data_IF_855124899427
#
_entry.id   IF_855124899427
#
_cell.length_a   1.000
_cell.length_b   1.000
_cell.length_c   1.000
_cell.angle_alpha   90.00
_cell.angle_beta   90.00
_cell.angle_gamma   90.00
#
_symmetry.space_group_name_H-M   'P 1'
#
loop_
_entity.id
_entity.type
_entity.pdbx_description
1 polymer ?
#
# COMPACT_ATOMS: atom_id res chain seq x y z
N UNK A 1 22.27 -22.69 1.47
CA UNK A 1 20.48 -23.15 1.59
C UNK A 1 20.21 -21.83 2.67
N UNK A 2 19.25 -20.90 1.87
CA UNK A 2 19.13 -19.72 2.75
C UNK A 2 17.78 -20.32 3.39
N UNK A 3 17.45 -20.00 4.50
CA UNK A 3 16.44 -20.37 5.62
C UNK A 3 15.40 -18.90 4.59
N UNK A 4 13.95 -19.41 5.16
CA UNK A 4 12.99 -18.70 5.05
C UNK A 4 12.58 -17.69 5.87
N UNK A 5 12.61 -16.46 5.50
CA UNK A 5 12.51 -15.23 7.17
C UNK A 5 10.67 -15.08 7.27
N UNK A 6 10.78 -15.00 8.52
CA UNK A 6 9.64 -14.94 9.33
C UNK A 6 8.46 -14.16 8.93
N UNK A 7 7.40 -14.52 8.17
CA UNK A 7 6.29 -12.99 7.53
C UNK A 7 5.49 -12.81 8.63
N UNK A 8 5.91 -11.27 8.66
CA UNK A 8 4.67 -10.27 9.01
C UNK A 8 4.30 -9.14 8.00
N UNK A 9 3.59 -9.36 6.88
CA UNK A 9 2.68 -9.11 6.00
C UNK A 9 1.95 -9.72 5.09
N UNK A 10 0.88 -9.48 4.36
CA UNK A 10 -0.04 -10.14 3.85
C UNK A 10 0.57 -11.45 2.57
N UNK A 11 0.57 -12.78 3.08
CA UNK A 11 0.74 -13.73 1.96
C UNK A 11 -0.64 -13.82 1.16
N UNK A 12 -0.77 -13.15 -0.49
CA UNK A 12 -1.67 -13.62 -1.14
C UNK A 12 -0.97 -14.89 -1.31
N UNK A 13 -1.70 -15.84 -1.03
CA UNK A 13 -1.54 -17.28 -1.83
C UNK A 13 -3.12 -17.93 -1.38
N UNK A 14 -3.81 -18.05 -2.62
CA UNK A 14 -4.89 -19.19 -2.63
C UNK A 14 -4.83 -20.93 -2.37
N UNK A 15 -5.00 -21.24 -1.71
CA UNK A 15 -5.45 -22.54 -1.97
C UNK A 15 -5.73 -23.82 -0.77
N UNK A 16 -6.26 -23.91 -0.19
CA UNK A 16 -7.12 -24.98 1.28
C UNK A 16 -7.97 -25.86 0.21
N UNK A 17 -7.79 -27.02 -0.26
CA UNK A 17 -8.31 -28.63 -0.29
C UNK A 17 -7.88 -28.91 1.26
N UNK A 18 -9.33 -29.44 2.03
CA UNK A 18 -10.15 -29.67 3.10
C UNK A 18 -10.17 -31.33 3.36
N UNK A 19 -9.17 -32.25 3.91
CA UNK A 19 -9.68 -33.30 4.30
C UNK A 19 -9.40 -33.57 5.63
N UNK A 20 -10.75 -34.03 6.86
CA UNK A 20 -10.72 -34.35 8.03
C UNK A 20 -10.56 -35.43 8.73
N UNK A 21 -9.97 -35.62 9.24
CA UNK A 21 -9.91 -36.48 10.26
C UNK A 21 -9.35 -36.46 11.94
N UNK A 22 -10.27 -37.29 13.31
CA UNK A 22 -10.93 -37.06 14.68
C UNK A 22 -9.89 -37.49 15.29
N UNK A 23 -10.16 -36.43 16.77
CA UNK A 23 -10.14 -36.87 17.75
C UNK A 23 -9.11 -38.32 18.26
N UNK A 24 -8.56 -37.75 19.51
CA UNK A 24 -8.32 -38.56 20.93
C UNK A 24 -7.50 -37.80 21.70
N UNK A 25 -7.92 -37.92 23.22
CA UNK A 25 -8.30 -37.20 24.46
C UNK A 25 -7.92 -38.18 25.69
N UNK A 26 -7.16 -37.88 26.64
CA UNK A 26 -6.69 -38.84 27.45
C UNK A 26 -6.48 -37.72 28.78
N UNK A 27 -7.16 -37.91 30.17
CA UNK A 27 -6.78 -37.09 31.36
C UNK A 27 -5.97 -37.44 31.97
N UNK A 28 -5.37 -36.43 32.57
CA UNK A 28 -4.19 -36.57 33.57
C UNK A 28 -4.06 -35.25 34.57
N UNK A 29 -4.59 -35.77 36.30
CA UNK A 29 -4.07 -35.77 36.96
C UNK A 29 -3.52 -34.20 37.65
N UNK A 30 -4.12 -33.29 38.14
CA UNK A 30 -4.16 -31.90 38.66
C UNK A 30 -2.98 -32.01 39.87
N UNK A 31 -1.90 -30.67 40.18
CA UNK A 31 -1.43 -30.78 41.07
C UNK A 31 -1.36 -28.85 41.35
N UNK A 32 -1.83 -28.39 42.46
CA UNK A 32 -2.55 -26.88 43.06
C UNK A 32 -1.09 -26.34 42.99
N UNK A 33 -0.56 -25.40 41.96
CA UNK A 33 -0.14 -24.21 42.69
C UNK A 33 -0.80 -22.75 42.20
N UNK A 34 -0.66 -22.01 43.08
CA UNK A 34 -1.56 -20.30 42.66
C UNK A 34 -1.09 -20.19 41.53
N UNK A 35 -2.10 -19.54 40.82
CA UNK A 35 -1.37 -19.05 39.22
C UNK A 35 -1.00 -17.78 39.71
N UNK A 36 -0.17 -17.22 39.04
CA UNK A 36 0.48 -15.66 38.91
C UNK A 36 -0.37 -14.97 38.44
N UNK A 37 -1.00 -13.51 39.13
CA UNK A 37 -1.83 -12.58 38.73
C UNK A 37 -1.53 -12.44 37.06
N UNK A 38 -2.12 -12.25 36.59
CA UNK A 38 -2.27 -12.19 35.07
C UNK A 38 -1.06 -10.66 35.00
N UNK A 39 -0.38 -9.98 34.42
CA UNK A 39 -0.11 -8.59 33.79
C UNK A 39 -1.60 -7.77 34.12
N UNK A 40 -1.75 -7.26 34.48
CA UNK A 40 -2.97 -5.59 34.57
C UNK A 40 -2.91 -5.45 32.75
N UNK A 41 -4.03 -5.35 32.09
CA UNK A 41 -3.74 -4.91 30.72
C UNK A 41 -3.63 -3.12 30.66
N UNK A 42 -2.63 -2.68 29.54
CA UNK A 42 -2.10 -1.69 29.74
C UNK A 42 -3.36 -0.75 29.49
N UNK A 43 -3.28 0.47 30.32
CA UNK A 43 -4.12 0.92 30.49
C UNK A 43 -4.20 1.84 28.90
N UNK A 44 -5.83 2.02 28.50
CA UNK A 44 -6.17 2.40 27.41
C UNK A 44 -5.54 3.63 27.17
N UNK A 45 -4.92 3.83 25.96
CA UNK A 45 -4.11 4.78 25.56
C UNK A 45 -5.10 5.77 25.08
N UNK A 46 -5.37 7.13 25.54
CA UNK A 46 -6.34 8.10 25.13
C UNK A 46 -6.49 8.03 23.36
N UNK A 47 -8.22 8.86 23.05
CA UNK A 47 -8.55 8.46 22.02
C UNK A 47 -8.36 9.46 20.99
N UNK A 48 -6.35 9.66 20.92
CA UNK A 48 -5.72 10.38 19.86
C UNK A 48 -6.08 10.05 18.55
N UNK A 49 -5.53 10.80 17.10
CA UNK A 49 -5.05 10.54 16.41
C UNK A 49 -3.90 9.29 16.40
N UNK A 50 -4.44 8.08 15.31
CA UNK A 50 -3.73 6.85 15.83
C UNK A 50 -2.65 7.19 14.17
N UNK A 51 -2.82 8.12 13.08
CA UNK A 51 -2.29 8.10 11.63
C UNK A 51 -2.13 9.55 11.42
N UNK A 52 -0.48 9.56 10.87
CA UNK A 52 0.08 10.94 10.31
C UNK A 52 0.64 10.79 9.36
N UNK A 53 -0.06 11.54 8.30
CA UNK A 53 0.81 11.93 6.96
C UNK A 53 1.16 13.39 6.49
N UNK A 54 2.17 13.13 5.98
CA UNK A 54 2.73 13.97 4.87
C UNK A 54 3.61 14.04 4.08
N UNK A 55 2.95 14.67 3.05
CA UNK A 55 3.75 14.47 1.31
C UNK A 55 4.37 16.37 0.63
N UNK A 56 5.40 16.47 0.72
CA UNK A 56 5.73 16.95 -0.45
C UNK A 56 5.06 17.11 -1.91
N UNK A 57 4.50 17.88 -2.35
CA UNK A 57 3.80 17.90 -3.61
C UNK A 57 3.72 19.41 -4.44
N UNK A 58 4.25 20.51 -3.67
CA UNK A 58 4.37 21.88 -4.39
C UNK A 58 5.24 22.23 -4.33
N UNK A 59 5.60 23.48 -5.23
CA UNK A 59 6.80 24.22 -5.39
C UNK A 59 7.61 24.50 -4.36
N UNK A 60 6.86 24.89 -3.35
CA UNK A 60 7.67 25.23 -1.79
C UNK A 60 7.67 24.03 -0.99
N UNK A 61 7.23 23.11 -1.22
CA UNK A 61 7.81 21.66 -0.78
C UNK A 61 9.15 21.14 -1.05
N UNK A 62 9.32 21.10 -2.12
CA UNK A 62 10.40 20.58 -2.93
C UNK A 62 11.59 22.09 -2.79
N UNK A 63 11.72 22.77 -2.67
CA UNK A 63 12.44 24.12 -2.39
C UNK A 63 12.79 23.90 -0.77
N UNK A 64 12.20 23.73 -0.13
CA UNK A 64 12.33 23.18 1.41
C UNK A 64 13.41 22.17 1.87
N UNK A 65 13.44 21.05 1.01
CA UNK A 65 14.44 19.89 1.19
C UNK A 65 16.13 20.54 0.35
N UNK A 66 16.86 19.74 1.00
CA UNK A 66 18.11 19.58 0.74
C UNK A 66 18.26 19.25 -0.90
N UNK A 67 19.06 20.27 -1.68
CA UNK A 67 19.11 20.02 -3.00
C UNK A 67 20.82 19.61 -3.38
N UNK A 68 21.07 18.06 -3.64
CA UNK A 68 22.01 18.09 -4.31
C UNK A 68 21.85 17.43 -5.68
N UNK A 69 22.29 18.42 -6.45
CA UNK A 69 22.45 18.28 -8.14
C UNK A 69 20.41 17.90 -8.28
N UNK A 70 19.72 18.16 -7.58
CA UNK A 70 18.26 18.34 -7.93
C UNK A 70 17.76 19.60 -7.95
N UNK A 71 16.32 19.91 -8.71
CA UNK A 71 15.73 21.59 -9.03
C UNK A 71 14.66 20.86 -8.65
N UNK A 72 13.66 22.41 -7.65
CA UNK A 72 12.49 22.13 -7.97
C UNK A 72 11.74 22.76 -9.03
N UNK A 73 11.19 22.24 -10.03
CA UNK A 73 10.30 22.94 -11.26
C UNK A 73 8.78 23.23 -11.18
N UNK A 74 8.94 25.03 -11.38
CA UNK A 74 6.87 25.10 -11.22
C UNK A 74 5.97 24.83 -12.15
N UNK A 75 5.48 25.57 -12.00
CA UNK A 75 4.18 25.11 -13.22
C UNK A 75 2.73 24.33 -12.78
N UNK A 76 2.07 24.24 -13.50
CA UNK A 76 0.96 23.70 -13.25
C UNK A 76 1.22 22.38 -12.26
N UNK A 77 1.89 21.45 -12.87
CA UNK A 77 2.36 20.06 -11.40
C UNK A 77 3.69 20.63 -10.91
N UNK A 78 3.74 20.90 -9.96
CA UNK A 78 5.28 21.21 -9.96
C UNK A 78 5.96 19.82 -9.32
N UNK A 79 7.15 19.98 -9.05
CA UNK A 79 8.06 18.85 -9.25
C UNK A 79 9.53 19.08 -9.11
N UNK A 80 10.20 17.77 -8.86
CA UNK A 80 11.82 17.42 -8.43
C UNK A 80 12.45 17.07 -9.37
N UNK A 81 13.29 17.70 -10.20
CA UNK A 81 14.08 17.03 -11.71
C UNK A 81 15.63 16.91 -11.16
N UNK A 82 16.61 16.38 -12.05
CA UNK A 82 17.53 16.64 -12.15
C UNK A 82 18.32 17.61 -12.73
N UNK A 83 19.13 18.76 -12.41
CA UNK A 83 19.69 19.81 -12.93
C UNK A 83 21.09 19.71 -13.15
N UNK A 84 21.72 19.07 -11.93
CA UNK A 84 22.92 18.75 -12.43
C UNK A 84 23.30 17.09 -12.03
N UNK A 85 24.15 16.60 -12.45
CA UNK A 85 24.42 14.64 -11.77
C UNK A 85 25.63 14.94 -10.99
N UNK A 86 25.16 15.11 -9.82
CA UNK A 86 26.53 14.82 -8.53
C UNK A 86 27.19 14.00 -8.96
N UNK A 87 27.20 12.93 -9.56
CA UNK A 87 28.06 11.96 -9.69
C UNK A 87 27.19 10.73 -10.62
N UNK A 88 28.38 9.40 -10.76
CA UNK A 88 27.98 8.57 -11.32
C UNK A 88 27.49 7.18 -10.59
N UNK A 89 27.32 6.28 -10.77
CA UNK A 89 26.86 4.90 -9.68
C UNK A 89 26.87 3.83 -10.61
N UNK A 90 26.81 2.62 -10.10
CA UNK A 90 26.31 1.35 -10.73
C UNK A 90 25.39 0.71 -10.55
N UNK A 91 24.53 0.62 -10.80
CA UNK A 91 23.50 -0.37 -10.60
C UNK A 91 23.81 -1.63 -11.01
N UNK A 92 24.00 -3.01 -10.59
CA UNK A 92 23.39 -4.34 -11.14
C UNK A 92 22.59 -4.48 -10.35
N UNK A 93 21.42 -5.26 -11.28
CA UNK A 93 20.24 -5.39 -11.29
C UNK A 93 20.08 -6.51 -10.71
N UNK A 94 19.78 -7.10 -9.72
CA UNK A 94 19.78 -8.17 -9.46
C UNK A 94 18.77 -9.50 -9.94
N UNK A 95 17.66 -9.03 -10.43
CA UNK A 95 16.62 -9.61 -11.31
C UNK A 95 16.99 -9.89 -12.51
N UNK A 96 17.66 -9.24 -13.24
CA UNK A 96 18.41 -9.16 -14.97
C UNK A 96 19.70 -9.39 -14.83
N UNK A 97 20.45 -9.89 -13.84
CA UNK A 97 22.17 -9.42 -14.07
C UNK A 97 22.37 -8.20 -14.77
N UNK A 98 21.79 -7.34 -15.29
CA UNK A 98 22.75 -6.78 -16.39
C UNK A 98 23.03 -5.36 -15.12
N UNK A 99 24.13 -4.76 -15.77
CA UNK A 99 25.15 -3.68 -14.65
C UNK A 99 24.64 -2.35 -16.04
N UNK A 100 24.98 -1.51 -15.19
CA UNK A 100 24.51 -0.22 -15.85
C UNK A 100 24.78 0.76 -14.82
N UNK A 101 25.92 2.01 -15.48
CA UNK A 101 26.14 3.04 -15.27
C UNK A 101 25.29 3.98 -15.17
N UNK A 102 24.79 5.02 -14.05
CA UNK A 102 23.64 5.95 -14.20
C UNK A 102 24.18 7.40 -13.60
N UNK A 103 23.78 8.09 -14.24
CA UNK A 103 24.05 9.51 -13.46
C UNK A 103 22.99 10.01 -12.38
N UNK A 104 23.25 10.29 -11.23
CA UNK A 104 22.48 10.64 -10.43
C UNK A 104 22.40 11.97 -9.35
N UNK A 105 21.28 12.25 -8.88
CA UNK A 105 20.90 13.84 -8.02
C UNK A 105 20.47 13.20 -6.75
N UNK A 106 20.16 13.86 -5.64
CA UNK A 106 19.34 13.28 -4.66
C UNK A 106 18.78 14.66 -4.12
N UNK A 107 17.51 14.63 -3.64
CA UNK A 107 16.95 15.37 -2.46
C UNK A 107 16.86 14.88 -1.48
N UNK A 108 16.80 15.59 -0.04
CA UNK A 108 16.50 15.74 1.43
C UNK A 108 15.24 16.13 1.38
N UNK A 109 14.83 15.31 2.17
CA UNK A 109 13.27 15.75 2.79
C UNK A 109 13.57 17.24 4.43
N UNK A 110 12.88 18.11 4.43
CA UNK A 110 13.07 18.41 5.50
C UNK A 110 12.66 17.22 6.77
N UNK A 111 13.33 17.15 8.14
CA UNK A 111 12.43 16.38 8.88
C UNK A 111 10.94 16.51 9.42
N UNK A 112 10.24 15.60 9.43
CA UNK A 112 9.12 15.85 9.80
C UNK A 112 8.63 15.23 11.13
N UNK A 113 8.23 15.99 11.64
CA UNK A 113 8.20 15.23 13.41
C UNK A 113 6.40 14.73 13.11
N UNK A 114 6.05 13.35 13.65
CA UNK A 114 5.37 12.92 13.53
C UNK A 114 4.34 13.45 14.49
N UNK A 115 2.86 14.00 14.22
CA UNK A 115 2.31 14.01 15.37
C UNK A 115 1.93 12.49 16.40
N UNK A 116 2.00 11.82 15.60
CA UNK A 116 2.01 10.28 15.96
C UNK A 116 3.11 9.76 16.25
N UNK A 117 3.73 9.20 17.26
CA UNK A 117 4.68 8.63 17.55
C UNK A 117 4.63 6.98 16.77
N UNK A 118 5.58 6.86 16.16
CA UNK A 118 4.60 6.08 15.16
C UNK A 118 4.92 4.25 15.41
N UNK A 119 4.49 3.08 15.12
CA UNK A 119 5.08 2.17 15.02
C UNK A 119 5.34 1.30 13.54
N UNK A 120 4.78 1.52 12.92
CA UNK A 120 4.94 1.81 11.03
C UNK A 120 4.82 2.80 10.42
N UNK A 121 5.41 2.95 9.14
CA UNK A 121 5.42 3.78 8.02
C UNK A 121 5.69 3.25 6.65
N UNK A 122 4.90 4.03 5.54
CA UNK A 122 4.94 3.71 4.30
C UNK A 122 4.85 4.68 3.60
N UNK A 123 5.96 4.34 2.55
CA UNK A 123 6.54 5.50 2.22
C UNK A 123 5.28 6.01 0.50
N UNK A 124 4.77 6.71 0.18
CA UNK A 124 4.45 6.95 -1.06
C UNK A 124 4.93 7.69 -2.21
N UNK A 125 5.30 7.53 -3.23
CA UNK A 125 5.77 8.36 -4.30
C UNK A 125 5.18 8.39 -5.87
N UNK A 126 4.78 9.81 -6.81
CA UNK A 126 4.29 9.92 -7.87
C UNK A 126 5.05 10.27 -8.39
N UNK A 127 5.90 9.61 -9.90
CA UNK A 127 6.78 9.70 -10.59
C UNK A 127 6.45 9.70 -12.22
N UNK A 128 7.08 10.43 -12.78
CA UNK A 128 7.63 10.00 -14.11
C UNK A 128 8.74 9.78 -13.92
N UNK A 129 9.08 8.21 -14.61
CA UNK A 129 10.44 7.54 -15.28
C UNK A 129 10.39 7.40 -16.92
N UNK A 130 10.35 8.52 -17.79
CA UNK A 130 11.58 8.51 -18.84
C UNK A 130 11.78 6.87 -19.31
N UNK A 131 12.26 6.37 -20.26
CA UNK A 131 13.30 5.34 -20.69
C UNK A 131 14.66 5.76 -20.45
N UNK A 132 15.63 5.31 -20.18
CA UNK A 132 17.06 5.34 -19.02
C UNK A 132 16.69 6.10 -18.30
N UNK A 133 15.90 6.19 -17.05
CA UNK A 133 15.66 6.86 -15.91
C UNK A 133 15.07 6.01 -14.85
N UNK A 134 15.50 5.79 -13.80
CA UNK A 134 14.53 5.29 -12.69
C UNK A 134 14.65 6.21 -11.05
N UNK A 135 14.27 5.91 -10.32
CA UNK A 135 14.11 6.46 -9.35
C UNK A 135 14.58 5.70 -7.61
N UNK A 136 14.96 6.01 -6.95
CA UNK A 136 15.18 5.32 -5.64
C UNK A 136 14.55 6.19 -4.07
N UNK A 137 13.49 5.35 -3.52
CA UNK A 137 13.21 5.94 -2.35
C UNK A 137 13.57 5.14 -1.40
N UNK A 138 14.13 6.31 -0.29
CA UNK A 138 14.74 5.78 0.61
C UNK A 138 13.99 6.22 1.92
N UNK A 139 14.06 5.81 3.67
CA UNK A 139 13.24 6.46 4.84
C UNK A 139 14.40 6.66 5.38
N UNK A 140 14.47 7.16 6.07
CA UNK A 140 15.27 7.21 8.00
C UNK A 140 14.39 7.75 9.12
N UNK A 141 13.69 6.86 9.61
CA UNK A 141 13.42 7.95 11.19
C UNK A 141 14.28 7.94 12.39
N UNK A 142 13.57 8.84 13.15
CA UNK A 142 14.54 8.73 14.88
C UNK A 142 13.25 8.18 15.21
N UNK A 143 14.13 7.60 16.26
CA UNK A 143 13.40 6.88 17.53
C UNK A 143 12.98 7.83 18.54
N UNK A 144 11.86 7.65 19.58
CA UNK A 144 11.71 8.18 20.70
C UNK A 144 12.74 8.74 21.17
N UNK A 145 13.88 7.30 21.76
CA UNK A 145 15.29 7.62 22.32
C UNK A 145 16.24 8.58 21.60
N UNK A 146 15.72 9.00 20.71
CA UNK A 146 16.79 9.80 19.96
C UNK A 146 17.58 9.31 18.93
N UNK A 147 17.51 7.95 18.88
CA UNK A 147 18.56 7.16 17.90
C UNK A 147 17.81 7.38 16.89
N UNK A 148 18.46 7.17 15.97
CA UNK A 148 18.37 7.32 14.40
C UNK A 148 18.33 6.04 13.87
N UNK A 149 17.03 5.23 13.02
CA UNK A 149 17.34 4.12 12.11
C UNK A 149 18.33 4.24 11.16
N UNK A 150 19.02 3.55 10.65
CA UNK A 150 19.63 2.98 9.09
C UNK A 150 19.04 3.95 7.84
N UNK A 151 19.14 4.65 6.59
CA UNK A 151 18.34 4.53 5.27
C UNK A 151 17.93 3.21 4.88
N UNK A 152 16.49 3.19 5.30
CA UNK A 152 15.84 2.07 4.21
C UNK A 152 15.35 2.34 3.18
N UNK A 153 15.95 1.50 2.16
CA UNK A 153 15.40 1.41 0.99
C UNK A 153 13.39 1.23 0.94
N UNK A 154 12.73 1.95 0.57
CA UNK A 154 11.18 1.67 0.86
C UNK A 154 11.01 1.60 -0.78
N UNK A 155 11.86 1.85 -2.02
CA UNK A 155 11.71 1.22 -3.34
C UNK A 155 12.62 1.67 -4.34
N UNK A 156 13.01 0.33 -5.34
CA UNK A 156 13.50 1.38 -6.75
C UNK A 156 12.29 1.06 -7.74
N UNK A 157 12.20 2.21 -8.67
CA UNK A 157 10.82 2.22 -9.32
C UNK A 157 11.37 2.96 -10.58
N UNK A 158 10.60 1.94 -11.54
CA UNK A 158 10.80 2.47 -12.77
C UNK A 158 9.21 2.38 -13.69
N UNK A 159 8.51 3.16 -14.17
CA UNK A 159 7.49 2.85 -15.07
C UNK A 159 7.43 1.69 -15.80
N UNK A 160 8.57 1.25 -16.20
CA UNK A 160 8.62 0.36 -17.12
C UNK A 160 9.90 -0.63 -16.50
N UNK A 161 9.78 -1.62 -17.02
CA UNK A 161 10.64 -2.53 -16.81
C UNK A 161 12.20 -3.04 -17.93
N UNK A 162 11.93 -2.12 -18.69
CA UNK A 162 13.76 -2.14 -19.44
C UNK A 162 14.77 -1.54 -19.55
N UNK A 163 14.65 -0.31 -18.03
CA UNK A 163 15.96 -0.20 -17.34
C UNK A 163 16.01 -0.70 -16.21
N UNK A 164 15.43 -0.96 -15.42
CA UNK A 164 15.68 -1.96 -14.44
C UNK A 164 14.35 -2.96 -14.02
N UNK A 165 14.29 -3.45 -13.20
CA UNK A 165 12.99 -4.35 -12.46
C UNK A 165 13.27 -3.87 -11.16
N UNK A 166 11.97 -2.81 -11.53
CA UNK A 166 11.28 -2.36 -9.90
C UNK A 166 11.07 -3.26 -9.04
N UNK A 167 11.55 -2.90 -7.97
CA UNK A 167 11.72 -4.22 -6.78
C UNK A 167 11.44 -3.68 -5.46
N UNK A 168 11.15 -3.92 -4.70
CA UNK A 168 11.36 -3.63 -3.20
C UNK A 168 12.85 -4.27 -2.54
N UNK A 169 13.54 -3.86 -1.56
CA UNK A 169 14.67 -4.80 -1.05
C UNK A 169 14.46 -5.46 0.30
N UNK A 170 14.55 -6.74 -0.02
CA UNK A 170 14.64 -7.36 1.06
C UNK A 170 16.00 -7.69 2.48
N UNK A 171 15.85 -7.72 3.81
CA UNK A 171 16.53 -8.32 4.56
C UNK A 171 17.04 -6.95 5.33
N UNK A 172 16.33 -5.93 5.35
CA UNK A 172 16.68 -4.39 5.52
C UNK A 172 16.18 -4.62 7.35
N UNK A 173 16.82 -4.72 7.99
CA UNK A 173 16.78 -4.25 9.47
C UNK A 173 18.24 -3.66 10.33
N UNK A 174 17.35 -3.29 11.72
CA UNK A 174 18.54 -2.36 12.74
C UNK A 174 18.50 -3.59 14.05
N UNK A 175 17.54 -4.76 14.09
CA UNK A 175 16.96 -5.06 15.14
C UNK A 175 16.21 -4.12 15.76
N UNK A 176 15.63 -2.99 15.80
CA UNK A 176 14.54 -2.77 16.38
C UNK A 176 13.27 -2.27 15.63
N UNK A 177 13.78 -2.32 14.54
CA UNK A 177 12.54 -2.38 13.44
C UNK A 177 13.44 -2.98 12.17
N UNK A 178 12.41 -3.40 11.02
CA UNK A 178 12.77 -4.20 9.82
C UNK A 178 11.57 -4.10 8.61
N UNK A 179 11.95 -3.63 7.62
CA UNK A 179 11.19 -3.28 6.43
C UNK A 179 10.70 -4.96 5.85
N UNK A 180 9.52 -4.70 5.79
CA UNK A 180 8.23 -5.91 5.53
C UNK A 180 8.12 -5.26 3.87
N UNK A 181 8.85 -5.72 2.70
CA UNK A 181 8.28 -4.95 1.48
C UNK A 181 8.11 -4.17 1.06
N UNK A 182 7.54 -3.24 1.66
CA UNK A 182 7.08 -1.85 1.23
C UNK A 182 6.60 -1.41 2.63
N UNK A 183 6.65 -1.60 3.95
CA UNK A 183 6.39 -1.79 5.78
C UNK A 183 7.53 -1.57 6.07
N UNK A 184 7.61 -0.31 6.65
CA UNK A 184 8.38 -0.03 7.58
C UNK A 184 8.06 -0.12 9.47
N UNK A 185 8.27 -1.36 10.22
CA UNK A 185 7.63 -1.80 10.74
C UNK A 185 8.73 -1.49 12.12
N UNK A 186 8.32 -1.61 13.33
CA UNK A 186 8.81 -1.77 14.46
C UNK A 186 8.76 -3.25 15.30
N UNK A 187 10.02 -3.98 15.53
CA UNK A 187 10.20 -5.03 16.01
C UNK A 187 9.08 -5.48 16.99
N UNK A 188 8.38 -6.55 17.56
CA UNK A 188 7.32 -6.81 18.56
C UNK A 188 8.09 -6.43 20.16
N UNK A 189 8.62 -7.01 20.31
CA UNK A 189 9.51 -6.57 21.53
C UNK A 189 9.98 -5.22 21.88
N UNK A 190 10.17 -4.59 20.87
CA UNK A 190 10.73 -3.00 20.68
C UNK A 190 9.35 -2.40 20.41
N UNK A 191 8.54 -2.48 20.21
CA UNK A 191 7.17 -2.16 20.25
C UNK A 191 5.82 -2.18 21.48
N UNK A 192 6.73 -3.15 22.02
CA UNK A 192 6.05 -3.43 23.19
C UNK A 192 6.55 -2.87 24.33
N UNK A 193 7.86 -2.88 24.17
CA UNK A 193 8.12 -1.57 25.47
C UNK A 193 8.26 -0.61 25.26
N UNK A 194 7.69 0.21 24.25
CA UNK A 194 6.73 1.87 23.97
C UNK A 194 7.82 2.70 23.19
N UNK A 195 8.95 2.05 22.54
CA UNK A 195 9.91 2.57 21.59
C UNK A 195 8.90 3.51 20.45
N UNK A 196 8.74 4.47 19.89
CA UNK A 196 8.22 4.80 18.61
C UNK A 196 9.16 5.45 17.85
N UNK A 197 8.67 5.64 16.40
CA UNK A 197 9.22 6.80 15.24
C UNK A 197 8.82 8.27 15.99
N UNK A 198 9.31 8.51 16.22
CA UNK A 198 8.93 9.91 16.31
C UNK A 198 9.35 11.18 15.34
N UNK A 199 10.33 10.88 14.41
CA UNK A 199 9.97 12.04 13.26
C UNK A 199 10.78 10.81 12.22
N UNK A 200 10.83 11.19 11.01
CA UNK A 200 11.40 10.61 9.93
C UNK A 200 11.75 11.71 8.73
N UNK A 201 12.43 10.94 7.99
CA UNK A 201 12.99 12.26 6.47
C UNK A 201 12.68 11.35 5.24
N UNK A 202 12.89 11.80 3.98
CA UNK A 202 13.15 11.18 2.84
C UNK A 202 14.11 11.28 2.29
N UNK A 203 14.83 10.59 1.45
CA UNK A 203 16.09 10.77 0.55
C UNK A 203 15.24 10.02 -0.97
N UNK A 204 15.40 10.93 -2.25
CA UNK A 204 15.22 10.75 -3.19
C UNK A 204 16.19 10.86 -4.14
N UNK A 205 16.57 9.64 -4.86
CA UNK A 205 17.67 9.48 -6.24
C UNK A 205 16.85 9.50 -7.26
N UNK A 206 17.35 10.42 -7.92
CA UNK A 206 16.76 10.54 -9.01
C UNK A 206 17.94 9.95 -10.16
N UNK A 207 17.90 9.04 -11.07
CA UNK A 207 18.86 9.00 -11.72
C UNK A 207 18.82 8.55 -13.23
N UNK A 208 19.43 8.89 -14.42
CA UNK A 208 19.58 8.91 -15.54
C UNK A 208 20.38 8.25 -16.03
N UNK A 209 20.07 8.15 -17.69
CA UNK A 209 21.75 7.38 -18.42
C UNK A 209 22.86 8.60 -18.31
N UNK A 210 24.15 8.48 -18.26
CA UNK A 210 25.09 9.26 -18.61
C UNK A 210 25.15 10.28 -19.30
N UNK A 211 25.45 11.58 -19.60
CA UNK A 211 24.96 12.15 -21.05
C UNK A 211 23.58 12.56 -21.64
N UNK A 212 22.59 11.63 -20.45
CA UNK A 212 21.19 12.06 -21.30
C UNK A 212 20.63 13.57 -20.64
N UNK A 213 19.71 14.30 -21.45
CA UNK A 213 19.64 15.35 -21.17
C UNK A 213 18.23 15.38 -20.20
N UNK A 214 17.83 14.34 -20.63
CA UNK A 214 16.17 14.28 -19.74
C UNK A 214 16.37 13.63 -18.06
N UNK A 215 15.84 13.46 -17.28
CA UNK A 215 15.51 12.83 -16.03
C UNK A 215 14.43 12.67 -15.44
N UNK A 216 13.73 11.49 -14.90
CA UNK A 216 12.63 11.51 -13.77
C UNK A 216 12.23 12.97 -13.34
N UNK A 217 10.66 12.70 -13.38
CA UNK A 217 10.28 14.03 -12.83
C UNK A 217 9.18 13.26 -11.65
N UNK A 218 9.38 13.71 -10.47
CA UNK A 218 8.65 13.68 -9.18
C UNK A 218 7.90 14.74 -8.93
N UNK A 219 6.70 14.14 -8.61
CA UNK A 219 5.61 15.25 -8.33
C UNK A 219 4.82 15.26 -7.14
N UNK A 220 5.03 14.22 -5.81
CA UNK A 220 4.87 13.57 -5.38
C UNK A 220 5.81 12.61 -4.43
N UNK A 221 6.21 12.92 -2.75
CA UNK A 221 6.69 11.84 -2.33
C UNK A 221 6.63 12.01 -0.82
N UNK A 222 6.42 11.41 0.31
CA UNK A 222 5.95 11.42 1.41
C UNK A 222 5.63 9.78 2.01
N UNK A 223 4.90 10.01 3.30
CA UNK A 223 4.76 8.96 3.87
C UNK A 223 3.62 8.86 5.19
N UNK A 224 2.63 7.84 4.81
CA UNK A 224 1.99 7.63 6.15
C UNK A 224 2.73 6.84 7.15
N UNK A 225 2.66 7.41 8.63
CA UNK A 225 2.79 6.73 10.01
C UNK A 225 1.87 7.00 10.53
N UNK A 226 2.16 5.22 11.27
CA UNK A 226 0.54 5.12 12.37
C UNK A 226 1.43 4.09 13.54
N UNK A 227 0.42 4.61 14.46
CA UNK A 227 0.30 3.42 15.87
C UNK A 227 -1.17 2.99 16.21
N UNK A 228 -1.26 2.52 15.51
CA UNK A 228 -3.04 1.21 15.33
C UNK A 228 -2.98 0.21 16.80
N UNK A 229 -3.40 0.92 17.78
CA UNK A 229 -3.67 -0.25 18.53
C UNK A 229 -3.74 -2.17 18.14
N UNK A 230 -3.59 -2.95 18.81
CA UNK A 230 -3.90 -4.24 18.52
C UNK A 230 -5.26 -4.18 19.16
N UNK A 231 -6.26 -4.79 17.89
CA UNK A 231 -7.50 -4.85 18.05
C UNK A 231 -8.39 -5.73 17.26
N UNK A 232 -8.88 -6.52 17.86
CA UNK A 232 -9.72 -8.01 17.30
C UNK A 232 -11.35 -7.89 16.81
N UNK A 233 -11.64 -6.69 17.02
CA UNK A 233 -13.03 -5.80 16.46
C UNK A 233 -12.46 -4.16 16.73
N UNK A 234 -13.62 -3.71 16.26
CA UNK A 234 -14.26 -2.95 16.25
C UNK A 234 -15.52 -2.22 16.44
N UNK A 235 -15.94 -0.89 16.85
CA UNK A 235 -16.87 0.03 16.96
C UNK A 235 -17.31 -0.17 15.67
N UNK A 236 -18.77 -0.34 15.38
CA UNK A 236 -19.43 -0.16 13.85
C UNK A 236 -19.57 1.44 13.93
N UNK A 237 -19.36 2.22 13.15
CA UNK A 237 -19.55 3.47 13.17
C UNK A 237 -21.03 4.08 12.73
N UNK A 238 -21.70 4.77 12.65
CA UNK A 238 -23.07 5.58 12.52
C UNK A 238 -23.01 5.90 10.73
N UNK A 239 -24.17 4.89 10.05
CA UNK A 239 -23.94 5.42 8.78
C UNK A 239 -24.33 6.75 8.70
N UNK A 240 -23.90 7.78 7.50
CA UNK A 240 -24.45 8.51 7.30
C UNK A 240 -25.86 8.95 6.68
N UNK A 241 -26.55 7.49 6.36
CA UNK A 241 -28.02 7.15 5.63
C UNK A 241 -28.07 8.39 4.45
N UNK A 242 -27.51 8.60 3.57
CA UNK A 242 -27.60 8.93 1.68
C UNK A 242 -26.75 7.39 1.35
N UNK A 243 -27.63 7.25 0.66
CA UNK A 243 -27.11 6.41 -0.91
C UNK A 243 -26.56 7.17 -1.55
N UNK A 244 -25.00 6.62 -1.81
CA UNK A 244 -24.24 6.94 -2.87
C UNK A 244 -23.46 5.72 -3.83
N UNK A 245 -23.40 6.25 -5.19
CA UNK A 245 -22.92 5.16 -5.79
C UNK A 245 -21.86 5.82 -6.82
N UNK A 246 -20.70 5.40 -6.80
CA UNK A 246 -19.87 6.32 -7.55
C UNK A 246 -19.68 5.05 -8.92
N UNK A 247 -19.66 5.56 -10.59
CA UNK A 247 -19.69 4.70 -11.54
C UNK A 247 -18.33 3.74 -12.07
N UNK A 248 -17.65 3.68 -10.72
CA UNK A 248 -16.59 3.09 -10.82
C UNK A 248 -16.25 1.65 -11.74
N UNK A 249 -15.33 1.52 -13.20
CA UNK A 249 -15.75 0.43 -14.21
C UNK A 249 -15.52 -1.15 -12.80
N UNK A 250 -16.15 -2.19 -13.55
CA UNK A 250 -15.75 -3.18 -12.94
C UNK A 250 -14.66 -4.52 -13.68
N UNK A 251 -13.37 -4.81 -13.17
CA UNK A 251 -13.24 -6.04 -13.53
C UNK A 251 -12.36 -6.87 -12.21
N UNK A 252 -12.79 -8.33 -12.70
CA UNK A 252 -12.42 -9.57 -12.44
C UNK A 252 -11.06 -9.95 -12.57
N UNK A 253 -10.48 -10.09 -11.73
CA UNK A 253 -9.24 -10.85 -11.42
C UNK A 253 -9.27 -12.20 -12.13
N UNK A 254 -10.59 -12.52 -12.02
CA UNK A 254 -10.50 -14.17 -12.13
C UNK A 254 -10.35 -15.05 -13.44
N UNK A 255 -11.31 -13.81 -14.41
CA UNK A 255 -10.89 -13.92 -15.86
C UNK A 255 -9.50 -14.33 -16.44
N UNK A 256 -8.84 -13.41 -16.06
CA UNK A 256 -7.51 -14.14 -15.90
C UNK A 256 -6.65 -15.42 -14.97
N UNK A 257 -7.26 -15.71 -14.61
CA UNK A 257 -6.79 -17.01 -13.57
C UNK A 257 -5.84 -18.07 -14.41
N UNK A 258 -4.68 -18.02 -13.95
CA UNK A 258 -3.55 -18.60 -14.96
C UNK A 258 -2.86 -18.03 -16.19
N UNK A 259 -2.70 -16.59 -16.29
CA UNK A 259 -2.54 -15.79 -17.64
C UNK A 259 -1.58 -15.17 -17.21
N UNK A 260 -0.46 -15.36 -18.14
CA UNK A 260 0.66 -14.60 -17.46
C UNK A 260 1.37 -15.33 -15.92
N UNK A 261 1.89 -16.21 -15.80
CA UNK A 261 1.85 -16.93 -14.40
C UNK A 261 3.53 -16.33 -13.74
N UNK A 262 4.27 -15.73 -14.75
CA UNK A 262 5.80 -15.07 -14.23
C UNK A 262 5.02 -13.65 -13.74
N UNK A 263 3.65 -13.31 -13.38
CA UNK A 263 3.39 -12.13 -12.51
C UNK A 263 2.15 -12.43 -11.25
N UNK A 264 3.20 -13.46 -10.74
CA UNK A 264 2.46 -13.94 -9.69
C UNK A 264 1.16 -15.46 -9.86
N UNK A 265 1.74 -16.24 -10.52
CA UNK A 265 0.95 -17.39 -10.68
C UNK A 265 -0.59 -16.38 -11.86
N UNK A 266 -0.92 -15.83 -11.81
CA UNK A 266 -2.05 -15.07 -12.94
C UNK A 266 -2.91 -14.19 -12.10
N UNK A 267 -3.97 -14.54 -12.49
CA UNK A 267 -5.19 -13.33 -12.24
C UNK A 267 -5.62 -13.81 -10.47
N UNK A 268 -5.72 -14.87 -9.94
CA UNK A 268 -5.83 -14.97 -8.74
C UNK A 268 -4.83 -14.79 -7.91
N UNK A 269 -3.76 -13.72 -8.03
CA UNK A 269 -3.31 -12.94 -7.25
C UNK A 269 -2.95 -11.45 -7.59
N UNK A 270 -4.50 -11.29 -8.63
CA UNK A 270 -4.20 -9.80 -9.04
C UNK A 270 -5.11 -8.54 -8.25
N UNK A 271 -5.66 -8.98 -7.34
CA UNK A 271 -6.58 -8.07 -6.71
C UNK A 271 -6.29 -6.32 -6.53
N UNK A 272 -4.90 -6.50 -6.20
CA UNK A 272 -4.21 -4.91 -6.24
C UNK A 272 -4.01 -4.11 -7.39
N UNK A 273 -3.42 -4.66 -8.65
CA UNK A 273 -3.63 -4.30 -9.87
C UNK A 273 -5.01 -4.46 -10.46
N UNK A 274 -5.82 -5.05 -10.30
CA UNK A 274 -7.59 -5.09 -10.92
C UNK A 274 -8.04 -4.27 -10.32
N UNK A 275 -7.99 -3.43 -8.79
CA UNK A 275 -8.77 -2.17 -8.14
C UNK A 275 -8.10 -1.24 -8.66
N UNK A 276 -6.94 -1.43 -9.07
CA UNK A 276 -5.84 0.10 -9.56
C UNK A 276 -6.67 0.27 -10.29
N UNK A 277 -6.52 -0.35 -11.72
CA UNK A 277 -7.03 -0.42 -12.51
C UNK A 277 -8.26 0.27 -12.79
N UNK A 278 -9.57 -0.29 -12.26
CA UNK A 278 -10.90 -0.27 -11.62
C UNK A 278 -10.65 1.83 -11.36
N UNK A 279 -10.03 2.15 -10.33
CA UNK A 279 -10.24 3.59 -9.80
C UNK A 279 -9.34 4.42 -11.15
N UNK A 280 -8.30 4.27 -11.38
CA UNK A 280 -7.73 4.69 -12.86
C UNK A 280 -8.69 4.91 -13.92
N UNK A 281 -9.22 4.17 -14.40
CA UNK A 281 -10.32 3.84 -15.70
C UNK A 281 -11.66 4.81 -15.18
N UNK A 282 -11.91 4.76 -13.77
CA UNK A 282 -12.79 6.00 -13.22
C UNK A 282 -12.71 7.35 -13.15
N UNK A 283 -11.29 7.70 -13.37
CA UNK A 283 -10.75 9.01 -13.02
C UNK A 283 -10.72 9.36 -14.91
N UNK A 284 -10.69 8.15 -15.98
CA UNK A 284 -9.94 8.64 -17.22
C UNK A 284 -9.08 8.21 -17.90
N UNK A 285 -8.19 7.65 -16.97
CA UNK A 285 -6.94 6.87 -17.18
C UNK A 285 -7.15 5.81 -17.73
N UNK A 286 -6.59 5.72 -18.98
CA UNK A 286 -6.69 4.61 -19.99
C UNK A 286 -5.35 4.08 -20.71
N UNK A 287 -5.17 2.49 -20.70
CA UNK A 287 -3.88 2.06 -21.28
C UNK A 287 -3.72 2.57 -22.35
N UNK A 288 -2.74 2.98 -22.83
CA UNK A 288 -3.06 2.95 -24.53
C UNK A 288 -2.30 2.06 -25.11
N UNK A 289 -3.01 2.06 -26.34
CA UNK A 289 -3.09 0.42 -27.41
C UNK A 289 -2.00 -0.16 -27.47
N UNK A 290 -0.56 0.82 -27.91
CA UNK A 290 0.47 0.35 -28.00
C UNK A 290 1.09 -0.19 -26.38
N UNK A 291 0.76 0.02 -25.93
CA UNK A 291 1.44 -0.82 -24.70
C UNK A 291 0.35 -1.82 -23.77
N UNK A 292 -0.51 -2.87 -24.55
CA UNK A 292 -1.23 -3.55 -25.03
C UNK A 292 -0.88 -4.61 -25.84
N UNK A 293 0.14 -4.10 -26.67
CA UNK A 293 0.52 -5.12 -28.01
C UNK A 293 1.36 -6.49 -27.27
N UNK A 294 1.53 -6.64 -26.25
CA UNK A 294 2.33 -7.77 -25.75
C UNK A 294 0.93 -8.71 -25.11
N UNK A 295 0.60 -7.81 -25.12
CA UNK A 295 -0.75 -8.95 -24.26
C UNK A 295 -1.66 -9.93 -25.30
N UNK A 296 -1.53 -11.38 -25.24
CA UNK A 296 -2.77 -11.77 -25.98
C UNK A 296 -3.92 -11.12 -26.61
N UNK A 297 -4.22 -11.11 -27.70
CA UNK A 297 -5.59 -10.25 -27.89
C UNK A 297 -7.02 -11.22 -27.68
N UNK A 298 -7.19 -12.97 -27.68
CA UNK A 298 -7.85 -13.68 -27.29
C UNK A 298 -8.41 -13.06 -25.74
N UNK A 299 -7.44 -12.53 -24.50
CA UNK A 299 -7.84 -12.38 -23.42
C UNK A 299 -8.73 -10.82 -23.45
N UNK A 300 -10.13 -10.93 -22.59
CA UNK A 300 -10.35 -9.84 -22.07
C UNK A 300 -9.92 -9.03 -21.18
N UNK A 301 -10.25 -7.71 -20.70
CA UNK A 301 -9.58 -6.39 -20.07
C UNK A 301 -8.12 -6.94 -19.88
N UNK A 302 -7.42 -6.52 -21.15
CA UNK A 302 -6.11 -6.32 -21.45
C UNK A 302 -4.75 -5.48 -20.36
N UNK A 303 -6.21 -4.07 -20.05
CA UNK A 303 -5.61 -3.73 -19.15
C UNK A 303 -5.39 -3.79 -18.09
N UNK A 304 -5.84 -4.93 -17.04
CA UNK A 304 -5.78 -5.76 -16.49
C UNK A 304 -4.14 -6.58 -16.07
N UNK A 305 -4.13 -7.24 -17.40
CA UNK A 305 -2.35 -7.57 -17.41
C UNK A 305 -1.63 -6.69 -17.72
N UNK A 306 -1.80 -5.74 -18.43
CA UNK A 306 -0.71 -4.43 -18.01
C UNK A 306 -0.73 -3.96 -16.71
N UNK A 307 -1.80 -3.65 -15.73
CA UNK A 307 -1.53 -3.26 -14.47
C UNK A 307 -0.69 -4.07 -13.80
N UNK A 308 -0.91 -5.61 -14.16
CA UNK A 308 -0.44 -6.91 -12.78
C UNK A 308 1.26 -6.49 -13.51
N UNK A 309 1.84 -6.12 -14.80
CA UNK A 309 3.14 -6.40 -15.25
C UNK A 309 3.44 -4.90 -14.78
N UNK A 310 3.08 -3.54 -14.85
CA UNK A 310 3.69 -2.37 -14.14
C UNK A 310 3.63 -2.52 -13.17
N UNK A 311 3.24 -3.20 -12.38
CA UNK A 311 3.30 -3.21 -10.79
C UNK A 311 3.95 -4.61 -9.86
N UNK A 312 4.27 -5.73 -10.65
CA UNK A 312 5.01 -6.83 -10.15
C UNK A 312 6.22 -6.07 -9.38
N UNK A 313 6.30 -6.28 -8.46
CA UNK A 313 7.80 -6.49 -7.50
C UNK A 313 8.80 -7.61 -7.61
N UNK A 314 9.86 -7.29 -7.91
CA UNK A 314 10.52 -8.66 -8.62
C UNK A 314 11.13 -8.94 -7.54
N UNK A 315 11.32 -8.70 -6.18
CA UNK A 315 11.69 -9.56 -4.84
C UNK A 315 10.91 -10.25 -4.40
N UNK A 316 9.74 -9.15 -3.93
CA UNK A 316 8.37 -9.79 -3.46
C UNK A 316 7.80 -10.71 -4.18
N UNK A 317 7.86 -11.29 -5.53
CA UNK A 317 7.52 -12.10 -6.37
C UNK A 317 5.98 -11.78 -6.73
N UNK A 318 4.97 -10.25 -6.35
CA UNK A 318 3.97 -10.21 -6.60
C UNK A 318 3.83 -8.72 -6.87
N UNK A 319 2.27 -8.68 -6.93
CA UNK A 319 1.38 -7.29 -7.64
C UNK A 319 0.95 -6.85 -6.27
N UNK A 320 0.81 -6.88 -5.42
CA UNK A 320 0.31 -6.61 -3.88
C UNK A 320 1.04 -5.36 -3.27
N UNK A 321 2.66 -5.29 -3.43
CA UNK A 321 3.41 -4.51 -2.99
C UNK A 321 2.50 -2.84 -3.11
N UNK A 322 2.28 -2.20 -2.07
CA UNK A 322 1.13 -0.92 -2.14
C UNK A 322 1.80 -0.07 -2.76
N UNK A 323 2.63 0.84 -2.27
CA UNK A 323 3.52 2.29 -3.23
C UNK A 323 3.71 1.88 -4.99
N UNK A 324 3.64 0.48 -4.85
CA UNK A 324 4.28 -0.14 -6.35
C UNK A 324 2.39 0.18 -6.63
N UNK A 325 1.62 0.30 -6.68
CA UNK A 325 0.51 0.17 -6.91
C UNK A 325 0.06 1.64 -7.05
N UNK A 326 0.21 2.17 -6.11
CA UNK A 326 0.28 4.28 -5.95
C UNK A 326 0.43 4.76 -7.26
N UNK A 327 2.09 4.32 -7.24
CA UNK A 327 2.91 4.76 -8.24
C UNK A 327 2.50 4.48 -9.36
N UNK A 328 2.13 3.49 -9.92
CA UNK A 328 1.39 2.94 -11.57
C UNK A 328 0.52 3.65 -11.58
N UNK A 329 -0.40 3.93 -10.38
CA UNK A 329 -1.86 5.04 -10.69
C UNK A 329 -1.07 6.87 -11.29
N UNK A 330 0.02 7.36 -10.60
CA UNK A 330 0.13 8.19 -11.10
C UNK A 330 1.25 8.17 -12.40
N UNK A 331 1.51 7.16 -12.96
CA UNK A 331 1.99 7.43 -14.21
C UNK A 331 0.92 8.05 -15.56
N UNK A 332 -0.33 7.85 -14.96
CA UNK A 332 -1.93 8.47 -15.63
C UNK A 332 -1.62 10.01 -15.75
N UNK A 333 -1.57 10.76 -16.85
CA UNK A 333 -1.97 12.10 -16.32
C UNK A 333 -3.08 12.00 -15.94
N UNK A 334 -2.89 13.41 -14.76
CA UNK A 334 -3.86 14.14 -14.14
C UNK A 334 -3.87 13.12 -12.91
N UNK A 335 -3.34 12.43 -12.77
CA UNK A 335 -3.79 11.28 -11.14
C UNK A 335 -2.26 11.31 -10.49
N UNK A 336 -2.74 11.38 -8.76
CA UNK A 336 -2.02 11.30 -8.25
C UNK A 336 -2.79 10.05 -7.02
N UNK A 337 -1.60 9.22 -6.43
CA UNK A 337 -1.83 8.31 -5.22
C UNK A 337 -0.82 8.08 -4.49
N UNK A 338 -1.43 7.83 -3.36
CA UNK A 338 -0.92 8.00 -2.05
C UNK A 338 -1.55 6.37 -1.15
N UNK A 339 -0.74 5.39 -0.53
CA UNK A 339 -1.00 4.79 0.74
C UNK A 339 -1.35 5.54 1.98
N UNK A 340 -2.34 5.21 2.31
CA UNK A 340 -2.75 5.80 3.99
C UNK A 340 -3.65 4.74 5.10
N UNK A 341 -3.63 5.30 6.01
CA UNK A 341 -5.11 4.34 6.45
C UNK A 341 -5.77 5.08 7.07
N UNK A 342 -7.14 5.01 7.16
CA UNK A 342 -8.31 5.37 7.56
C UNK A 342 -8.83 4.72 9.17
N UNK A 343 -8.92 5.37 9.68
CA UNK A 343 -9.61 4.74 11.08
C UNK A 343 -11.41 4.77 11.68
N UNK A 344 -12.38 4.81 10.44
CA UNK A 344 -13.67 4.79 10.24
C UNK A 344 -14.02 4.42 8.66
N UNK A 345 -15.48 3.85 8.80
CA UNK A 345 -16.27 4.07 7.86
C UNK A 345 -16.71 5.63 7.51
N UNK A 346 -16.92 6.48 8.47
CA UNK A 346 -17.17 7.62 8.49
C UNK A 346 -16.54 8.62 7.49
N UNK A 347 -15.24 8.13 7.47
CA UNK A 347 -14.19 9.21 6.92
C UNK A 347 -13.98 8.86 5.32
N UNK A 348 -14.33 7.29 5.28
CA UNK A 348 -14.25 6.56 4.17
C UNK A 348 -15.59 6.98 2.83
N UNK A 349 -17.05 7.55 3.51
CA UNK A 349 -17.91 7.93 3.20
C UNK A 349 -17.82 8.88 2.70
N UNK A 350 -16.91 10.15 3.42
CA UNK A 350 -16.38 11.44 3.48
C UNK A 350 -15.78 11.89 2.01
N UNK A 351 -14.63 10.72 1.73
CA UNK A 351 -14.30 10.83 0.55
C UNK A 351 -15.06 10.08 -0.32
N UNK A 352 -16.03 9.27 -0.48
CA UNK A 352 -16.77 8.49 -1.32
C UNK A 352 -17.68 9.77 -2.07
N UNK A 353 -18.54 10.51 -0.79
CA UNK A 353 -19.09 11.25 -1.44
C UNK A 353 -18.32 12.59 -2.29
N UNK A 354 -17.57 13.11 -1.49
CA UNK A 354 -16.23 13.56 -2.65
C UNK A 354 -16.24 13.25 -3.73
N UNK A 355 -16.57 12.20 -3.96
CA UNK A 355 -15.98 11.25 -5.77
C UNK A 355 -14.80 10.93 -5.72
N UNK A 356 -14.41 10.40 -4.42
CA UNK A 356 -12.92 9.53 -4.33
C UNK A 356 -13.20 8.72 -4.25
N UNK A 357 -13.34 7.18 -4.78
CA UNK A 357 -13.15 5.52 -4.39
C UNK A 357 -12.19 5.36 -3.47
N UNK A 358 -11.87 3.81 -2.53
CA UNK A 358 -10.73 3.97 -2.16
C UNK A 358 -10.73 1.93 -2.29
N UNK A 359 -9.79 1.64 -2.44
CA UNK A 359 -8.96 0.34 -2.25
C UNK A 359 -8.85 0.45 -1.06
N UNK A 360 -9.31 -0.59 -0.41
CA UNK A 360 -9.06 -0.94 0.91
C UNK A 360 -8.71 -2.58 1.10
N UNK A 361 -7.64 -3.14 2.59
CA UNK A 361 -7.36 -3.88 2.06
C UNK A 361 -7.80 -4.81 3.04
N UNK A 362 -8.21 -6.05 2.69
CA UNK A 362 -9.52 -6.70 3.72
C UNK A 362 -9.01 -8.08 4.05
N UNK A 363 -8.97 -8.27 5.13
CA UNK A 363 -8.85 -9.92 5.25
C UNK A 363 -9.52 -10.24 6.39
N UNK A 364 -10.33 -11.79 6.32
CA UNK A 364 -11.22 -12.26 6.66
C UNK A 364 -11.40 -13.59 6.47
N UNK A 365 -12.46 -14.23 7.56
CA UNK A 365 -12.32 -15.82 7.47
C UNK A 365 -13.80 -16.15 6.56
N UNK A 366 -14.48 -16.97 5.80
CA UNK A 366 -15.59 -17.28 4.97
C UNK A 366 -16.85 -16.44 5.92
N UNK A 367 -16.93 -16.42 6.87
CA UNK A 367 -17.92 -16.35 7.90
C UNK A 367 -18.16 -15.22 8.85
N UNK A 368 -17.11 -14.71 8.11
CA UNK A 368 -16.87 -13.01 8.94
C UNK A 368 -16.90 -11.63 8.05
N UNK A 369 -17.39 -12.16 6.74
CA UNK A 369 -17.81 -11.21 5.44
C UNK A 369 -19.38 -11.80 4.82
N UNK A 370 -20.54 -11.83 5.44
CA UNK A 370 -21.63 -12.25 4.38
C UNK A 370 -21.45 -12.49 3.07
N UNK A 371 -22.18 -12.75 2.38
CA UNK A 371 -22.25 -12.82 0.71
C UNK A 371 -21.04 -12.86 -0.04
N UNK A 372 -19.47 -13.12 0.49
CA UNK A 372 -18.60 -12.92 -0.17
C UNK A 372 -18.41 -14.42 -0.68
N UNK A 373 -18.21 -15.46 -0.08
CA UNK A 373 -18.62 -16.91 -0.81
C UNK A 373 -17.27 -17.31 -0.71
N UNK A 374 -16.25 -16.83 0.02
CA UNK A 374 -14.80 -17.12 0.38
C UNK A 374 -13.99 -16.79 1.80
N UNK A 375 -12.91 -17.05 2.15
CA UNK A 375 -11.82 -16.45 3.18
C UNK A 375 -10.82 -16.25 2.44
N UNK A 376 -10.23 -15.13 3.29
CA UNK A 376 -8.78 -14.76 2.35
C UNK A 376 -8.36 -13.83 4.18
N UNK A 377 -6.86 -14.46 3.54
CA UNK A 377 -5.39 -13.60 4.12
C UNK A 377 -5.19 -12.23 4.21
N UNK A 378 -5.43 -11.77 2.98
CA UNK A 378 -5.40 -10.50 1.75
C UNK A 378 -5.93 -10.72 0.61
N UNK A 379 -6.31 -9.18 0.85
CA UNK A 379 -7.34 -8.89 -0.42
C UNK A 379 -7.66 -7.33 -0.88
N UNK A 380 -7.62 -7.14 -1.99
CA UNK A 380 -7.98 -5.45 -2.17
C UNK A 380 -8.91 -5.31 -2.73
N UNK A 381 -9.88 -4.56 -1.87
CA UNK A 381 -11.70 -4.19 -2.58
C UNK A 381 -11.80 -3.14 -3.12
N UNK A 382 -12.32 -2.27 -3.87
CA UNK A 382 -12.49 -1.07 -4.15
C UNK A 382 -14.09 -0.68 -3.77
N UNK A 383 -13.82 0.36 -2.87
CA UNK A 383 -14.98 0.83 -2.00
C UNK A 383 -15.47 2.24 -3.07
N UNK A 384 -16.76 1.85 -3.69
CA UNK A 384 -17.54 2.59 -4.89
C UNK A 384 -18.78 2.99 -4.28
N UNK A 385 -18.93 2.96 -2.79
CA UNK A 385 -20.16 3.70 -2.74
C UNK A 385 -21.18 3.06 -1.19
N UNK A 386 -22.04 3.70 -0.65
CA UNK A 386 -22.88 3.64 0.25
C UNK A 386 -24.22 3.04 -0.02
N UNK A 387 -25.01 2.11 0.81
CA UNK A 387 -26.36 1.98 0.55
C UNK A 387 -27.19 3.18 1.54
N UNK A 388 -28.45 3.72 1.51
CA UNK A 388 -29.56 4.33 2.56
C UNK A 388 -28.90 3.58 3.80
N UNK A 389 -28.90 2.53 3.84
CA UNK A 389 -28.35 1.88 4.86
C UNK A 389 -27.44 2.01 5.70
N UNK A 390 -26.05 2.10 4.87
CA UNK A 390 -25.33 2.58 5.17
C UNK A 390 -23.85 1.06 5.00
N UNK A 391 -24.71 0.28 4.06
CA UNK A 391 -23.89 -1.05 3.55
C UNK A 391 -22.98 -0.68 2.80
N UNK A 392 -21.86 -1.49 2.65
CA UNK A 392 -20.67 -0.66 1.53
C UNK A 392 -21.21 -1.61 0.24
N UNK A 393 -21.34 -0.61 -0.63
CA UNK A 393 -20.85 -1.14 -1.66
C UNK A 393 -19.94 -1.12 -2.86
N UNK A 394 -19.18 -2.06 -2.76
CA UNK A 394 -17.56 -2.39 -3.00
C UNK A 394 -17.53 -3.01 -4.38
N UNK A 395 -16.40 -3.25 -5.43
CA UNK A 395 -16.10 -3.86 -6.45
C UNK A 395 -14.85 -4.76 -5.99
N UNK A 396 -15.45 -5.94 -5.64
CA UNK A 396 -14.55 -7.40 -5.46
C UNK A 396 -14.14 -7.97 -6.56
N UNK A 397 -13.12 -7.55 -7.19
CA UNK A 397 -12.35 -8.13 -8.31
C UNK A 397 -12.33 -10.24 -8.04
N UNK A 398 -12.27 -10.81 -7.30
CA UNK A 398 -12.60 -11.81 -6.70
C UNK A 398 -14.40 -12.53 -6.77
N UNK A 399 -14.17 -12.30 -8.33
CA UNK A 399 -15.44 -12.53 -8.58
C UNK A 399 -15.12 -13.48 -10.24
N UNK A 400 -16.11 -14.12 -10.71
CA UNK A 400 -16.22 -15.24 -11.88
C UNK A 400 -16.21 -14.21 -12.27
N UNK A 401 -16.87 -13.53 -13.11
CA UNK A 401 -16.70 -11.99 -14.25
C UNK A 401 -17.10 -10.86 -13.98
N UNK A 402 -16.89 -9.80 -15.06
CA UNK A 402 -16.60 -8.68 -14.71
C UNK A 402 -18.22 -7.78 -14.06
N UNK A 403 -19.43 -8.86 -14.60
CA UNK A 403 -20.92 -8.34 -14.26
C UNK A 403 -21.02 -8.79 -12.08
N UNK A 404 -20.35 -9.79 -11.76
CA UNK A 404 -20.72 -10.19 -10.36
C UNK A 404 -19.28 -9.68 -9.44
N UNK A 405 -18.98 -8.45 -9.90
CA UNK A 405 -18.02 -7.30 -9.15
C UNK A 405 -18.98 -6.69 -8.01
N UNK A 406 -19.16 -6.16 -8.40
CA UNK A 406 -20.44 -5.54 -7.59
C UNK A 406 -21.04 -5.97 -6.75
N UNK A 407 -20.70 -5.59 -5.34
CA UNK A 407 -20.87 -6.29 -4.40
C UNK A 407 -21.70 -5.66 -3.06
N UNK A 408 -22.96 -6.30 -2.42
CA UNK A 408 -23.10 -4.98 -0.94
C UNK A 408 -23.05 -5.62 0.10
N UNK A 409 -22.14 -5.40 0.93
CA UNK A 409 -21.39 -6.13 2.31
C UNK A 409 -22.20 -5.24 3.41
N UNK A 410 -22.68 -5.97 4.66
CA UNK A 410 -22.71 -5.55 5.68
C UNK A 410 -21.96 -4.55 6.42
N UNK A 411 -22.59 -3.07 7.20
CA UNK A 411 -21.36 -2.16 7.65
C UNK A 411 -20.36 -2.78 8.44
N UNK A 412 -20.94 -3.20 9.28
CA UNK A 412 -20.09 -3.68 10.42
C UNK A 412 -19.25 -4.81 10.09
N UNK A 413 -19.31 -5.74 9.70
CA UNK A 413 -18.73 -6.77 9.07
C UNK A 413 -17.25 -6.27 8.26
N UNK A 414 -17.86 -5.38 7.09
CA UNK A 414 -16.73 -4.58 6.37
C UNK A 414 -15.90 -4.25 7.52
N UNK A 415 -16.23 -2.77 8.40
CA UNK A 415 -15.64 -2.37 8.89
C UNK A 415 -14.58 -2.71 9.93
N UNK A 416 -15.41 -4.13 10.30
CA UNK A 416 -14.31 -5.06 11.33
C UNK A 416 -13.50 -5.63 10.63
N UNK A 417 -13.45 -5.90 9.48
CA UNK A 417 -12.24 -6.96 8.98
C UNK A 417 -11.25 -6.38 8.03
N UNK A 418 -11.72 -4.74 8.23
CA UNK A 418 -10.87 -3.77 7.95
C UNK A 418 -10.34 -3.17 8.47
N UNK A 419 -10.83 -2.77 9.80
CA UNK A 419 -10.43 -1.80 10.71
C UNK A 419 -9.25 -2.61 11.60
N UNK A 420 -9.72 -3.99 12.23
CA UNK A 420 -8.60 -4.28 12.86
C UNK A 420 -7.62 -4.43 13.16
N UNK A 421 -6.67 -4.80 13.62
CA UNK A 421 -5.15 -4.86 13.73
C UNK A 421 -4.65 -6.60 14.01
N UNK A 422 -5.76 -7.24 14.94
CA UNK A 422 -5.27 -8.66 14.83
C UNK A 422 -6.69 -9.33 14.29
N UNK A 423 -6.53 -10.75 14.12
CA UNK A 423 -7.77 -11.74 13.86
C UNK A 423 -7.16 -12.96 14.54
N UNK A 424 -8.21 -14.25 14.74
CA UNK A 424 -7.88 -15.38 14.84
C UNK A 424 -7.76 -16.18 13.44
N UNK A 425 -6.34 -16.74 12.83
CA UNK A 425 -6.52 -17.31 11.41
C UNK A 425 -7.22 -18.60 11.51
N UNK A 426 -7.14 -19.35 10.20
CA UNK A 426 -8.07 -20.74 10.11
C UNK A 426 -7.35 -21.66 11.11
N UNK A 427 -6.26 -21.32 11.23
CA UNK A 427 -5.33 -22.55 12.28
C UNK A 427 -5.07 -22.19 13.64
N UNK A 428 -6.22 -20.83 14.08
CA UNK A 428 -6.77 -21.09 15.59
C UNK A 428 -5.44 -19.59 16.22
N UNK A 429 -4.31 -19.47 15.47
CA UNK A 429 -3.40 -18.47 15.50
C UNK A 429 -3.80 -17.26 15.29
N UNK A 430 -3.11 -16.40 16.23
CA UNK A 430 -3.22 -14.55 16.07
C UNK A 430 -2.46 -14.49 15.15
N UNK A 431 -3.28 -13.88 13.56
CA UNK A 431 -2.33 -13.36 12.47
C UNK A 431 -2.66 -11.70 12.51
N UNK A 432 -2.13 -10.80 11.84
CA UNK A 432 -2.40 -9.75 11.36
C UNK A 432 -3.62 -9.15 10.71
N UNK A 433 -3.88 -8.28 11.06
CA UNK A 433 -5.53 -7.48 9.63
C UNK A 433 -4.71 -6.22 9.18
N UNK A 434 -5.43 -5.81 8.32
CA UNK A 434 -5.32 -4.41 7.70
C UNK A 434 -4.93 -3.46 8.57
N UNK A 435 -5.70 -3.29 9.54
CA UNK A 435 -5.87 -1.53 10.20
C UNK A 435 -6.04 -0.59 9.78
N UNK A 436 -7.47 -0.51 8.43
CA UNK A 436 -7.42 0.66 8.08
C UNK A 436 -6.51 1.22 6.79
N UNK A 437 -5.81 -0.12 6.39
CA UNK A 437 -5.26 0.34 5.17
C UNK A 437 -5.85 0.62 4.11
N UNK A 438 -5.15 1.73 3.11
CA UNK A 438 -6.05 1.57 1.88
C UNK A 438 -5.30 2.61 0.62
N UNK A 439 -5.78 2.23 -0.65
CA UNK A 439 -4.90 3.13 -1.71
C UNK A 439 -5.88 4.48 -2.02
N UNK A 440 -5.56 5.73 -2.11
CA UNK A 440 -6.28 6.45 -2.68
C UNK A 440 -5.86 7.27 -3.88
N UNK A 441 -6.83 7.30 -4.92
CA UNK A 441 -6.15 7.99 -6.32
C UNK A 441 -6.85 9.02 -6.66
N UNK A 442 -6.97 9.88 -6.70
CA UNK A 442 -7.50 11.35 -6.87
C UNK A 442 -6.90 12.41 -8.16
N UNK A 443 -7.89 12.98 -8.27
CA UNK A 443 -7.17 14.24 -9.64
C UNK A 443 -5.93 14.53 -8.74
N UNK A 444 -4.80 14.96 -9.23
CA UNK A 444 -3.71 15.80 -8.94
C UNK A 444 -3.64 17.18 -8.42
N UNK A 445 -4.91 17.67 -9.58
CA UNK A 445 -5.29 18.67 -8.56
C UNK A 445 -6.77 18.48 -8.45
N UNK A 446 -7.13 17.94 -6.77
CA UNK A 446 -8.35 17.94 -6.13
C UNK A 446 -8.94 19.13 -6.81
N UNK A 447 -10.71 18.82 -6.42
CA UNK A 447 -11.75 20.16 -6.10
C UNK A 447 -11.36 20.66 -5.07
N UNK A 448 -12.17 21.67 -4.90
CA UNK A 448 -12.39 22.12 -3.04
C UNK A 448 -12.62 21.47 -2.45
N UNK A 449 -14.03 20.68 -2.77
CA UNK A 449 -14.75 19.69 -2.16
C UNK A 449 -13.65 18.60 -2.07
N UNK A 450 -13.62 17.49 -3.59
CA UNK A 450 -11.96 16.48 -2.68
C UNK A 450 -11.24 17.04 -1.70
N UNK A 451 -10.40 18.25 -1.47
CA UNK A 451 -9.63 18.66 -0.87
C UNK A 451 -9.75 18.63 0.41
N UNK A 452 -11.34 19.33 1.36
CA UNK A 452 -11.70 19.25 2.70
C UNK A 452 -12.00 17.98 2.47
N UNK A 453 -12.84 16.99 1.88
CA UNK A 453 -13.06 15.80 2.07
C UNK A 453 -11.44 14.81 2.57
N UNK A 454 -10.86 15.11 1.65
CA UNK A 454 -9.03 14.36 2.27
C UNK A 454 -8.34 14.73 3.43
N UNK A 455 -8.78 16.12 3.39
CA UNK A 455 -7.91 16.92 4.95
C UNK A 455 -9.53 16.31 5.84
N UNK A 456 -10.36 16.47 6.10
CA UNK A 456 -11.43 15.90 6.54
C UNK A 456 -11.20 14.27 7.42
N UNK A 457 -10.63 13.46 6.63
CA UNK A 457 -10.30 12.05 6.48
C UNK A 457 -8.80 12.30 6.76
N UNK A 458 -7.87 13.48 7.26
CA UNK A 458 -6.70 13.23 8.25
C UNK A 458 -5.43 12.81 6.42
N UNK A 459 -5.57 12.99 5.59
CA UNK A 459 -4.50 12.42 4.25
C UNK A 459 -3.86 13.65 4.40
N UNK A 460 -4.17 14.69 4.09
CA UNK A 460 -3.57 15.71 3.90
C UNK A 460 -3.53 16.84 4.98
#
# INVERSE_FOLDING_TARGET
>A
MTEPTPRRAVLVAALAVATAATAATVPGGSASAAPPTPPAPPAPRATGRTVDNRFWHSYGHWLAGAHEGTTAVGGARPGLEIATAVGRTEYADPHTGRKSTWEYATWTSPVHRSAVPATEAIASWNARTPAGTWIRIELRGTYTDGTATPWYVMGRWASGEADIRRTSVDGQSDGRSTVWTDTLALDAPTATAGLRIAAWQLRLTLHRRPGADLGPTVWLAGAMVSDVPDRFTVPASTPSRTAHELKVPRYSQEVHAGRYPEYDNGGEAWCSPTSSQMIIEYWGGKVPSSALTWVNPTYSDPQVCHAARSTYDAAYKGCGNWPFNAAYAATYPGLAGVVTRLTSLTDLETLVRAGIPAITSQSFRPEELTGAGYGTAGHLMTVIGFTAAGDVIANDPNSHDNAAVRRVYKRAEWENIWLRTKRVGASGKVTSGSGGVCYLYAPARPSREQFRALRAAGVL
#
